data_IF_770946401061
#
_entry.id   IF_770946401061
#
_cell.length_a   1.000
_cell.length_b   1.000
_cell.length_c   1.000
_cell.angle_alpha   90.00
_cell.angle_beta   90.00
_cell.angle_gamma   90.00
#
_symmetry.space_group_name_H-M   'P 1'
#
loop_
_entity.id
_entity.type
_entity.pdbx_description
1 polymer ?
#
# COMPACT_ATOMS: atom_id res chain seq x y z
N UNK A 1 -9.62 51.97 24.43
CA UNK A 1 -8.15 51.36 23.37
C UNK A 1 -8.93 50.45 22.82
N UNK A 2 -8.68 50.79 21.59
CA UNK A 2 -8.95 49.69 20.65
C UNK A 2 -7.52 49.13 19.98
N UNK A 3 -7.34 47.89 20.28
CA UNK A 3 -6.32 46.91 20.02
C UNK A 3 -6.89 45.96 18.42
N UNK A 4 -6.04 46.53 17.59
CA UNK A 4 -6.57 46.14 16.05
C UNK A 4 -5.37 44.40 16.00
N UNK A 5 -6.40 43.50 15.97
CA UNK A 5 -5.59 42.16 16.16
C UNK A 5 -5.24 41.90 14.54
N UNK A 6 -4.50 42.12 14.00
CA UNK A 6 -3.99 41.67 12.85
C UNK A 6 -4.08 40.21 12.59
N UNK A 7 -4.67 39.50 11.63
CA UNK A 7 -4.43 37.94 11.52
C UNK A 7 -3.47 37.96 10.85
N UNK A 8 -2.61 37.45 11.17
CA UNK A 8 -1.30 37.18 10.44
C UNK A 8 -1.69 35.43 9.48
N UNK A 9 -2.11 35.48 8.40
CA UNK A 9 -2.19 34.82 7.47
C UNK A 9 -1.17 34.11 7.01
N UNK A 10 -0.44 32.88 7.47
CA UNK A 10 1.00 32.44 7.08
C UNK A 10 0.94 31.34 8.52
N UNK A 11 0.59 29.90 7.34
CA UNK A 11 1.76 29.26 7.55
C UNK A 11 0.63 27.54 8.51
N UNK A 12 -0.56 27.48 7.82
CA UNK A 12 -0.92 26.32 7.69
C UNK A 12 -0.63 25.06 6.87
N UNK A 13 0.68 25.22 6.92
CA UNK A 13 1.14 24.00 6.14
C UNK A 13 2.25 23.13 6.89
N UNK A 14 2.16 21.55 6.84
CA UNK A 14 1.44 20.55 5.95
C UNK A 14 1.87 19.71 6.94
N UNK A 15 0.84 18.53 7.25
CA UNK A 15 1.40 17.46 8.29
C UNK A 15 2.07 16.07 7.54
N UNK A 16 2.77 15.27 8.47
CA UNK A 16 2.88 14.24 7.80
C UNK A 16 4.33 13.80 6.57
N UNK A 17 5.46 13.86 6.32
CA UNK A 17 6.30 13.33 5.84
C UNK A 17 7.09 12.40 5.97
N UNK A 18 7.04 11.24 6.72
CA UNK A 18 7.52 10.47 7.07
C UNK A 18 7.08 8.70 7.53
N UNK A 19 6.39 8.26 6.21
CA UNK A 19 6.20 6.61 6.36
C UNK A 19 6.24 6.10 4.72
N UNK A 20 7.46 6.57 4.37
CA UNK A 20 7.98 5.46 3.61
C UNK A 20 9.17 4.78 3.68
N UNK A 21 8.93 3.87 4.66
CA UNK A 21 9.86 3.20 5.27
C UNK A 21 9.04 1.17 5.36
N UNK A 22 8.32 0.61 4.44
CA UNK A 22 7.94 -0.56 4.39
C UNK A 22 8.39 -1.14 2.70
N UNK A 23 9.36 -0.79 2.26
CA UNK A 23 9.26 -1.07 0.72
C UNK A 23 9.82 -2.36 1.15
N UNK A 24 9.85 -3.63 1.58
CA UNK A 24 10.42 -5.25 1.66
C UNK A 24 10.41 -5.18 0.11
N UNK A 25 11.88 -5.50 -0.36
CA UNK A 25 12.12 -6.08 -1.44
C UNK A 25 11.41 -7.42 -1.88
N UNK A 26 11.15 -7.41 -3.01
CA UNK A 26 10.83 -8.14 -3.86
C UNK A 26 10.99 -9.52 -4.08
N UNK A 27 11.65 -10.18 -2.79
CA UNK A 27 11.85 -11.32 -2.85
C UNK A 27 10.95 -12.84 -2.77
N UNK A 28 10.91 -14.09 -2.95
CA UNK A 28 9.33 -14.86 -2.94
C UNK A 28 9.62 -15.05 -1.84
N UNK A 29 8.39 -14.87 -0.78
CA UNK A 29 8.08 -14.79 0.46
C UNK A 29 7.24 -16.08 0.72
N UNK A 30 8.25 -16.81 1.46
CA UNK A 30 8.50 -18.17 1.78
C UNK A 30 7.07 -18.55 2.18
N UNK A 31 6.34 -19.98 2.48
CA UNK A 31 4.96 -20.43 2.81
C UNK A 31 5.16 -19.56 4.03
N UNK A 32 6.44 -20.26 4.67
CA UNK A 32 6.59 -19.52 6.29
C UNK A 32 6.41 -18.29 6.68
N UNK A 33 7.14 -17.57 5.87
CA UNK A 33 6.83 -15.82 5.92
C UNK A 33 5.27 -15.44 5.08
N UNK A 34 4.70 -16.29 4.24
CA UNK A 34 3.25 -15.82 4.86
C UNK A 34 1.97 -16.28 5.83
N UNK A 35 2.75 -17.54 6.25
CA UNK A 35 1.89 -17.74 7.66
C UNK A 35 2.49 -16.94 8.86
N UNK A 36 3.60 -16.23 8.44
CA UNK A 36 4.13 -15.54 9.69
C UNK A 36 3.83 -13.83 9.23
N UNK A 37 3.62 -13.21 8.07
CA UNK A 37 2.68 -12.78 8.44
C UNK A 37 1.25 -12.33 8.38
N UNK A 38 0.32 -13.21 8.22
CA UNK A 38 -0.65 -13.69 8.84
C UNK A 38 -0.59 -13.24 10.22
N UNK A 39 0.55 -14.31 11.05
CA UNK A 39 0.15 -14.49 12.31
C UNK A 39 1.41 -13.34 13.11
N UNK A 40 1.89 -12.11 12.52
CA UNK A 40 2.34 -11.05 12.56
C UNK A 40 0.68 -9.52 12.40
N UNK A 41 -0.35 -10.06 12.26
CA UNK A 41 -1.29 -9.48 11.73
C UNK A 41 -1.23 -8.44 10.83
N UNK A 42 -0.56 -9.40 9.45
CA UNK A 42 -0.57 -8.60 8.16
C UNK A 42 -1.63 -8.93 7.55
N UNK A 43 -2.29 -7.88 6.60
CA UNK A 43 -3.47 -8.21 5.98
C UNK A 43 -2.82 -8.46 4.24
N UNK A 44 -3.96 -9.06 3.07
CA UNK A 44 -3.67 -9.21 1.85
C UNK A 44 -4.10 -7.48 1.49
N UNK A 45 -3.54 -6.62 0.61
CA UNK A 45 -3.81 -5.19 0.24
C UNK A 45 -3.95 -5.63 -1.06
N UNK A 46 -4.53 -4.97 -2.17
CA UNK A 46 -5.25 -5.14 -2.90
C UNK A 46 -5.06 -3.87 -3.89
N UNK A 47 -4.19 -3.66 -5.38
CA UNK A 47 -3.79 -2.09 -5.75
C UNK A 47 -2.94 -1.05 -4.96
N UNK A 48 -2.07 -1.88 -3.83
CA UNK A 48 -0.92 -1.52 -3.41
C UNK A 48 0.57 -1.81 -4.25
N UNK A 49 0.34 -3.22 -4.43
CA UNK A 49 1.95 -3.33 -5.75
C UNK A 49 1.79 -2.58 -6.63
N UNK A 50 3.43 -2.54 -6.55
CA UNK A 50 4.19 -1.84 -8.01
C UNK A 50 4.09 -2.81 -9.08
N UNK A 51 4.81 -2.92 -10.28
CA UNK A 51 4.74 -3.44 -11.18
C UNK A 51 6.05 -4.64 -10.89
N UNK A 52 5.58 -5.56 -10.94
CA UNK A 52 6.43 -6.92 -10.89
C UNK A 52 7.40 -7.11 -9.31
N UNK A 53 6.11 -6.38 -8.59
CA UNK A 53 6.38 -6.58 -6.80
C UNK A 53 5.08 -6.59 -6.45
N UNK A 54 4.13 -7.70 -6.82
CA UNK A 54 3.03 -8.17 -6.12
C UNK A 54 3.29 -9.28 -5.78
N UNK A 55 2.61 -10.07 -4.64
CA UNK A 55 2.80 -11.47 -3.97
C UNK A 55 1.82 -12.24 -4.30
N UNK A 56 2.53 -13.28 -4.30
CA UNK A 56 0.82 -14.38 -4.87
C UNK A 56 0.27 -15.12 -3.47
N UNK A 57 -0.61 -15.33 -3.65
CA UNK A 57 -1.68 -15.97 -2.87
C UNK A 57 -1.35 -17.30 -2.45
N UNK A 58 -1.10 -18.06 -3.26
CA UNK A 58 -0.39 -19.25 -2.95
C UNK A 58 1.02 -19.45 -2.55
N UNK A 59 1.68 -18.46 -2.33
CA UNK A 59 3.03 -18.23 -1.86
C UNK A 59 4.49 -18.15 -2.61
N UNK A 60 5.65 -18.46 -2.23
CA UNK A 60 7.18 -18.12 -2.37
C UNK A 60 6.91 -19.11 -3.80
N UNK A 61 7.56 -18.43 -4.75
CA UNK A 61 7.94 -19.39 -6.22
C UNK A 61 6.70 -20.16 -6.51
N UNK A 62 5.69 -19.31 -6.14
CA UNK A 62 4.70 -19.82 -7.50
C UNK A 62 4.71 -19.30 -8.27
N UNK A 63 4.16 -19.21 -9.72
CA UNK A 63 3.95 -18.42 -10.57
C UNK A 63 3.57 -17.05 -11.01
N UNK A 64 2.51 -16.86 -10.22
CA UNK A 64 1.47 -15.57 -9.68
C UNK A 64 2.15 -14.28 -9.13
N UNK A 65 3.42 -14.55 -8.35
CA UNK A 65 4.31 -13.78 -7.71
C UNK A 65 5.09 -12.69 -9.03
N UNK A 66 5.00 -11.65 -8.79
CA UNK A 66 5.90 -10.48 -9.57
C UNK A 66 4.99 -10.44 -10.85
N UNK A 67 3.88 -11.04 -11.02
CA UNK A 67 3.23 -10.68 -12.25
C UNK A 67 2.46 -9.58 -12.59
N UNK A 68 2.87 -8.69 -11.86
CA UNK A 68 1.96 -7.65 -11.89
C UNK A 68 2.53 -6.79 -13.19
N UNK A 69 1.69 -6.15 -14.09
CA UNK A 69 1.88 -5.60 -14.99
C UNK A 69 2.47 -4.34 -15.06
N UNK A 70 1.06 -3.53 -14.33
CA UNK A 70 1.49 -2.39 -14.17
C UNK A 70 0.91 -1.85 -12.64
N UNK A 71 2.00 -0.55 -12.15
CA UNK A 71 1.91 -0.03 -11.30
C UNK A 71 0.55 0.11 -10.24
N UNK A 72 0.35 0.34 -9.14
CA UNK A 72 -0.85 -0.17 -8.11
C UNK A 72 -2.05 -1.07 -9.10
N UNK A 73 -1.91 -2.10 -9.61
CA UNK A 73 -2.84 -2.83 -10.77
C UNK A 73 -3.67 -3.47 -9.48
N UNK A 74 -5.36 -3.39 -9.50
CA UNK A 74 -5.93 -3.96 -9.02
C UNK A 74 -6.33 -5.38 -8.41
N UNK A 75 -6.25 -6.12 -9.24
CA UNK A 75 -6.31 -7.46 -8.80
C UNK A 75 -4.69 -7.99 -8.53
N UNK A 76 -3.92 -6.80 -8.09
CA UNK A 76 -1.88 -7.61 -7.79
C UNK A 76 -2.51 -6.99 -6.10
N UNK A 77 -1.58 -7.70 -5.08
CA UNK A 77 -1.95 -7.40 -3.98
C UNK A 77 -0.01 -7.51 -3.13
N UNK A 78 -0.22 -6.93 -1.91
CA UNK A 78 0.97 -7.03 -1.30
C UNK A 78 0.64 -6.93 0.06
N UNK A 79 1.52 -8.36 0.76
CA UNK A 79 1.05 -7.67 2.98
C UNK A 79 1.54 -6.25 3.21
N UNK A 80 0.03 -5.96 3.85
CA UNK A 80 0.50 -4.92 4.69
C UNK A 80 0.15 -4.90 6.18
N UNK A 81 0.39 -3.78 6.81
CA UNK A 81 0.22 -4.23 7.86
C UNK A 81 -1.40 -4.23 8.80
N UNK A 82 -2.23 -5.46 9.46
CA UNK A 82 -3.13 -5.28 9.49
C UNK A 82 -4.47 -3.92 9.55
N UNK A 83 -5.54 -3.31 8.90
CA UNK A 83 -5.97 -2.20 9.71
C UNK A 83 -5.24 -0.86 8.47
N UNK A 84 -4.28 -1.06 8.02
CA UNK A 84 -3.65 -0.57 7.66
C UNK A 84 -3.57 -0.12 6.03
N UNK A 85 -4.48 -1.44 5.04
CA UNK A 85 -4.74 -1.23 3.84
C UNK A 85 -5.55 -0.26 3.10
N UNK A 86 -6.64 -0.07 3.68
CA UNK A 86 -7.53 1.15 3.35
C UNK A 86 -6.32 2.67 3.82
N UNK A 87 -5.72 2.89 4.11
CA UNK A 87 -4.83 4.06 4.82
C UNK A 87 -3.67 3.99 4.27
N UNK A 88 -3.16 3.16 3.18
CA UNK A 88 -2.21 3.10 2.26
C UNK A 88 -2.49 4.41 1.39
N UNK A 89 -2.06 5.64 0.91
CA UNK A 89 -2.49 6.36 -0.26
C UNK A 89 -1.71 6.24 -1.55
N UNK A 90 -1.90 6.23 -1.96
CA UNK A 90 -1.63 5.76 -3.62
C UNK A 90 -1.80 6.97 -4.85
N UNK A 91 -1.42 7.24 -5.74
CA UNK A 91 -1.23 8.11 -6.54
C UNK A 91 -2.64 8.39 -7.27
N UNK A 92 -3.06 9.76 -7.01
CA UNK A 92 -4.52 10.13 -7.44
C UNK A 92 -5.69 9.79 -6.95
N UNK A 93 -5.02 10.24 -5.24
CA UNK A 93 -6.31 9.62 -4.33
C UNK A 93 -6.76 8.74 -4.32
N UNK A 94 -5.88 7.50 -4.57
CA UNK A 94 -6.11 6.33 -4.56
C UNK A 94 -6.07 5.74 -3.18
N UNK A 95 -6.97 4.65 -2.65
CA UNK A 95 -6.46 3.57 -1.37
C UNK A 95 -6.58 1.92 -1.77
N UNK A 96 -5.68 1.55 -1.11
CA UNK A 96 -5.66 0.04 -1.16
C UNK A 96 -7.12 -0.57 -0.71
N UNK A 97 -7.48 -1.66 -0.77
CA UNK A 97 -7.87 -2.68 -0.52
C UNK A 97 -8.07 -4.12 -0.02
N UNK A 98 -9.05 -4.31 1.11
CA UNK A 98 -8.44 -5.66 0.82
C UNK A 98 -8.90 -6.71 0.33
N UNK A 99 -10.20 -6.52 -0.24
CA UNK A 99 -10.50 -6.72 -1.59
C UNK A 99 -10.04 -6.75 -3.14
N UNK A 100 -9.96 -7.90 -3.84
CA UNK A 100 -9.90 -7.58 -5.18
C UNK A 100 -10.29 -6.06 -5.83
N UNK A 101 -9.78 -5.36 -6.38
CA UNK A 101 -9.83 -3.74 -7.22
C UNK A 101 -10.35 -4.18 -8.79
N UNK A 102 -11.25 -3.81 -9.31
CA UNK A 102 -11.55 -3.63 -11.17
C UNK A 102 -10.94 -2.51 -11.57
N UNK A 103 -9.88 -1.64 -11.64
CA UNK A 103 -9.11 -1.00 -11.43
C UNK A 103 -7.65 -1.50 -12.22
N UNK A 104 -6.96 -0.75 -13.26
CA UNK A 104 -5.78 -0.67 -13.06
C UNK A 104 -5.50 -2.21 -13.41
N UNK A 105 -6.33 -2.97 -14.00
CA UNK A 105 -6.30 -4.86 -14.73
C UNK A 105 -6.12 -4.44 -16.32
N UNK A 106 -4.67 -4.84 -16.46
CA UNK A 106 -4.76 -5.13 -17.68
C UNK A 106 -5.42 -6.47 -18.75
N UNK A 107 -5.74 -6.00 -20.05
CA UNK A 107 -6.60 -6.71 -20.93
C UNK A 107 -5.65 -8.08 -21.10
#
# INVERSE_FOLDING_TARGET
MSTKTTVSTAILAGAVATALSSFAYSAPLTEAEAKAAVAAGKEKCYGVALRGQNDCAAGPGTTCQGTSTVDFQGNAWKFVMGGTCAKVELPGGRTGSPTPLTRDVPA
#
